data_IF_543211574957
#
_entry.id   IF_543211574957
#
_cell.length_a   1.000
_cell.length_b   1.000
_cell.length_c   1.000
_cell.angle_alpha   90.00
_cell.angle_beta   90.00
_cell.angle_gamma   90.00
#
_symmetry.space_group_name_H-M   'P 1'
#
loop_
_entity.id
_entity.type
_entity.pdbx_description
1 polymer ?
#
# COMPACT_ATOMS: atom_id res chain seq x y z
N UNK A 1 79.86 56.66 19.44
CA UNK A 1 81.01 56.55 19.41
C UNK A 1 81.45 55.56 18.20
N UNK A 2 82.57 56.07 17.52
CA UNK A 2 83.25 55.26 17.20
C UNK A 2 84.70 54.86 16.80
N UNK A 3 85.03 53.57 16.60
CA UNK A 3 86.03 52.42 16.44
C UNK A 3 85.97 51.60 16.53
N UNK A 4 86.69 50.39 15.82
CA UNK A 4 87.44 50.09 14.50
C UNK A 4 87.65 49.00 14.35
N UNK A 5 88.10 48.72 12.88
CA UNK A 5 88.73 47.44 12.21
C UNK A 5 89.25 47.05 12.71
N UNK A 6 90.47 46.21 11.84
CA UNK A 6 90.17 44.98 11.45
C UNK A 6 90.46 43.84 11.71
N UNK A 7 91.23 42.49 10.43
CA UNK A 7 91.92 41.83 10.14
C UNK A 7 92.02 40.43 10.54
N UNK A 8 92.85 39.36 10.24
CA UNK A 8 93.06 38.89 9.20
C UNK A 8 93.48 37.13 9.43
N UNK A 9 93.01 36.06 8.92
CA UNK A 9 94.08 35.77 7.61
C UNK A 9 93.83 34.31 6.89
N UNK A 10 93.39 34.40 5.84
CA UNK A 10 93.65 33.05 4.81
C UNK A 10 94.84 32.36 4.93
N UNK A 11 94.99 31.25 4.18
CA UNK A 11 94.07 30.58 3.31
C UNK A 11 94.83 28.90 3.37
N UNK A 12 93.86 27.96 2.88
CA UNK A 12 94.41 27.15 1.54
C UNK A 12 93.47 26.05 1.78
N UNK A 13 92.45 25.78 0.58
CA UNK A 13 92.81 25.11 -1.22
C UNK A 13 92.77 23.65 -1.15
N UNK A 14 91.77 22.93 -1.48
CA UNK A 14 91.61 22.46 -2.88
C UNK A 14 90.52 21.54 -3.27
N UNK A 15 89.84 22.26 -3.95
CA UNK A 15 89.21 21.80 -5.61
C UNK A 15 88.56 20.09 -4.96
N UNK A 16 86.77 21.09 -5.69
CA UNK A 16 86.42 20.37 -6.55
C UNK A 16 85.81 18.59 -6.12
N UNK A 17 84.44 18.69 -6.62
CA UNK A 17 83.53 18.94 -7.67
C UNK A 17 81.96 18.72 -7.62
N UNK A 18 81.44 19.32 -8.40
CA UNK A 18 79.80 18.99 -8.14
C UNK A 18 79.27 18.08 -9.11
N UNK A 19 78.24 16.74 -9.01
CA UNK A 19 77.61 16.49 -9.73
C UNK A 19 76.25 16.04 -8.85
N UNK A 20 75.18 16.42 -9.51
CA UNK A 20 73.63 16.76 -9.17
C UNK A 20 72.95 15.60 -8.85
N UNK A 21 71.55 15.61 -8.35
CA UNK A 21 69.94 15.23 -8.42
C UNK A 21 69.88 14.04 -7.40
N UNK A 22 69.21 13.65 -6.57
CA UNK A 22 67.91 13.56 -6.08
C UNK A 22 67.27 13.67 -4.71
N UNK A 23 66.39 14.59 -4.01
CA UNK A 23 66.00 14.69 -2.84
C UNK A 23 64.75 14.08 -2.81
N UNK A 24 64.72 13.17 -2.13
CA UNK A 24 63.49 12.79 -1.12
C UNK A 24 63.37 11.85 0.53
N UNK A 25 64.13 12.16 1.31
CA UNK A 25 63.31 12.23 2.48
C UNK A 25 62.35 11.06 2.77
N UNK A 26 62.79 10.46 3.92
CA UNK A 26 62.12 9.47 4.88
C UNK A 26 61.37 10.50 5.44
N UNK A 27 60.33 9.62 6.10
CA UNK A 27 59.53 8.77 6.40
C UNK A 27 59.47 8.88 7.92
N UNK A 28 58.12 8.88 8.45
CA UNK A 28 58.28 8.93 10.30
C UNK A 28 57.41 10.06 10.66
N UNK A 29 56.19 10.76 10.35
CA UNK A 29 55.37 11.24 11.27
C UNK A 29 53.93 11.31 10.85
N UNK A 30 53.30 10.87 10.91
CA UNK A 30 51.43 10.66 11.06
C UNK A 30 51.20 9.43 11.28
N UNK A 31 51.04 9.20 12.70
CA UNK A 31 50.27 8.39 13.38
C UNK A 31 49.26 9.18 14.37
N UNK A 32 48.24 9.75 13.53
CA UNK A 32 47.19 9.59 14.43
C UNK A 32 45.81 9.74 13.27
N UNK A 33 44.76 9.20 13.51
CA UNK A 33 42.89 9.00 12.94
C UNK A 33 42.91 8.35 12.12
N UNK A 34 42.42 6.93 11.76
CA UNK A 34 41.64 5.92 11.37
C UNK A 34 41.17 5.18 11.87
N UNK A 35 40.05 5.24 12.26
CA UNK A 35 39.20 4.55 13.68
C UNK A 35 38.82 3.05 12.63
N UNK A 36 39.07 1.72 12.90
CA UNK A 36 38.52 0.58 12.91
C UNK A 36 36.66 0.52 12.26
N UNK A 37 36.55 1.05 10.85
CA UNK A 37 35.50 1.09 10.39
C UNK A 37 35.15 -0.67 10.30
N UNK A 38 34.15 -1.10 11.48
CA UNK A 38 33.61 -2.42 11.44
C UNK A 38 32.56 -2.47 10.50
N UNK A 39 33.11 -3.20 9.53
CA UNK A 39 32.24 -3.60 7.60
C UNK A 39 31.08 -4.46 9.23
N UNK A 40 30.12 -3.79 9.76
CA UNK A 40 28.61 -4.82 9.85
C UNK A 40 27.77 -5.60 8.93
N UNK A 41 28.29 -6.90 9.10
CA UNK A 41 27.88 -8.02 8.21
C UNK A 41 26.57 -8.00 7.88
N UNK A 42 26.15 -7.56 6.85
CA UNK A 42 24.63 -7.64 6.50
C UNK A 42 24.74 -9.11 6.35
N UNK A 43 23.45 -9.07 7.02
CA UNK A 43 23.08 -11.07 6.99
C UNK A 43 22.61 -11.34 5.70
N UNK A 44 23.15 -12.75 5.15
CA UNK A 44 23.15 -12.88 3.82
C UNK A 44 21.95 -13.34 3.54
N UNK A 45 21.44 -11.96 2.50
CA UNK A 45 20.08 -12.27 1.83
C UNK A 45 19.56 -13.88 1.66
N UNK A 46 18.97 -14.47 1.80
CA UNK A 46 18.51 -15.78 1.55
C UNK A 46 17.75 -15.65 0.26
N UNK A 47 18.91 -16.06 -0.53
CA UNK A 47 18.44 -16.29 -1.82
C UNK A 47 17.53 -17.76 -2.39
N UNK A 48 15.89 -17.26 -2.96
CA UNK A 48 15.16 -18.07 -3.01
C UNK A 48 15.29 -18.78 -4.28
N UNK A 49 15.82 -20.49 -4.25
CA UNK A 49 15.73 -21.19 -5.39
C UNK A 49 14.33 -21.15 -6.49
N UNK A 50 13.16 -20.26 -6.50
CA UNK A 50 12.37 -20.09 -6.99
C UNK A 50 12.73 -19.75 -8.08
N UNK A 51 12.14 -20.48 -9.36
CA UNK A 51 12.04 -20.27 -10.93
C UNK A 51 11.67 -19.01 -11.75
N UNK A 52 10.75 -17.68 -10.35
CA UNK A 52 9.84 -16.71 -10.78
C UNK A 52 10.93 -15.85 -11.30
N UNK A 53 11.11 -15.75 -12.74
CA UNK A 53 12.23 -14.59 -13.15
C UNK A 53 11.45 -13.03 -12.97
N UNK A 54 11.99 -12.26 -12.37
CA UNK A 54 11.55 -10.98 -11.75
C UNK A 54 11.12 -10.20 -13.11
N UNK A 55 9.92 -10.29 -13.11
CA UNK A 55 9.32 -9.69 -14.45
C UNK A 55 9.45 -7.41 -13.72
N UNK A 56 9.90 -7.16 -15.18
CA UNK A 56 10.45 -5.66 -15.14
C UNK A 56 9.50 -5.07 -14.62
N UNK A 57 9.14 -4.05 -13.78
CA UNK A 57 7.92 -3.40 -12.73
C UNK A 57 7.80 -2.63 -13.85
N UNK A 58 8.86 -1.32 -14.87
CA UNK A 58 8.95 -0.82 -15.82
C UNK A 58 7.39 -1.20 -16.63
N UNK A 59 8.02 -2.29 -17.66
CA UNK A 59 7.15 -2.55 -18.99
C UNK A 59 5.41 -3.34 -18.10
N UNK A 60 5.35 -3.46 -16.86
CA UNK A 60 3.84 -3.93 -16.47
C UNK A 60 3.36 -2.91 -16.14
N UNK A 61 4.18 -1.23 -15.79
CA UNK A 61 3.31 -0.10 -15.64
C UNK A 61 3.14 0.26 -17.04
N UNK A 62 4.17 0.23 -18.51
CA UNK A 62 3.84 0.68 -19.35
C UNK A 62 2.84 0.05 -19.99
N UNK A 63 2.43 -1.33 -19.83
CA UNK A 63 1.54 -2.20 -20.64
C UNK A 63 0.40 -1.53 -19.76
N UNK A 64 -0.11 -1.69 -18.85
CA UNK A 64 -1.29 -0.42 -17.57
C UNK A 64 -1.72 0.92 -18.71
N UNK A 65 -0.64 1.52 -18.52
CA UNK A 65 -0.68 2.97 -19.92
C UNK A 65 -1.58 2.97 -20.96
N UNK A 66 -0.50 1.59 -21.47
CA UNK A 66 -1.12 1.47 -22.82
C UNK A 66 -2.62 1.16 -23.16
N UNK A 67 -2.94 -0.03 -21.74
CA UNK A 67 -4.31 -0.54 -22.37
C UNK A 67 -5.47 0.82 -21.71
N UNK A 68 -5.22 1.92 -20.52
CA UNK A 68 -5.84 2.87 -20.56
C UNK A 68 -6.18 3.52 -21.43
N UNK A 69 -5.17 3.83 -22.53
CA UNK A 69 -5.25 4.32 -23.23
C UNK A 69 -6.39 3.91 -24.75
N UNK A 70 -6.10 2.83 -25.40
CA UNK A 70 -6.74 1.72 -25.82
C UNK A 70 -8.56 1.81 -24.87
N UNK A 71 -8.88 1.76 -23.80
CA UNK A 71 -10.03 2.11 -23.15
C UNK A 71 -10.65 3.42 -23.04
N UNK A 72 -9.95 4.16 -23.44
CA UNK A 72 -10.39 5.85 -23.33
C UNK A 72 -10.73 5.82 -24.54
N UNK A 73 -10.43 5.35 -25.87
CA UNK A 73 -10.41 5.61 -27.29
C UNK A 73 -11.89 4.35 -27.32
N UNK A 74 -11.93 3.65 -26.92
CA UNK A 74 -12.69 2.54 -27.22
C UNK A 74 -14.20 2.48 -26.31
N UNK A 75 -14.33 3.29 -25.28
CA UNK A 75 -15.68 3.73 -24.51
C UNK A 75 -16.16 4.97 -24.36
N UNK A 76 -17.31 4.90 -24.55
CA UNK A 76 -18.35 6.40 -24.19
C UNK A 76 -18.28 6.92 -22.92
N UNK A 77 -17.78 6.27 -21.75
CA UNK A 77 -17.99 7.16 -20.57
C UNK A 77 -16.88 7.05 -19.57
N UNK A 78 -16.39 6.84 -18.89
CA UNK A 78 -15.28 6.95 -17.81
C UNK A 78 -15.56 7.55 -16.36
N UNK A 79 -15.42 6.61 -15.50
CA UNK A 79 -15.56 7.35 -14.23
C UNK A 79 -14.38 6.76 -13.41
N UNK A 80 -14.45 7.26 -12.18
CA UNK A 80 -13.41 7.11 -10.91
C UNK A 80 -14.31 6.52 -9.50
N UNK A 81 -13.58 5.76 -9.48
CA UNK A 81 -14.34 4.73 -8.62
C UNK A 81 -13.44 4.73 -7.07
N UNK A 82 -13.80 4.91 -5.78
CA UNK A 82 -13.09 4.06 -4.70
C UNK A 82 -13.24 2.97 -4.00
N UNK A 83 -13.08 2.19 -3.49
CA UNK A 83 -13.21 0.81 -2.88
C UNK A 83 -13.01 0.81 -1.40
N UNK A 84 -13.51 0.29 -0.99
CA UNK A 84 -13.54 -0.61 1.03
C UNK A 84 -12.88 -2.30 0.80
N UNK A 85 -11.96 -2.40 1.84
CA UNK A 85 -11.77 -4.00 1.40
C UNK A 85 -11.44 -5.02 0.43
N UNK A 86 -10.80 -4.40 -0.59
CA UNK A 86 -10.87 -4.72 -1.87
C UNK A 86 -9.80 -6.15 -1.41
N UNK A 87 -10.42 -7.08 -2.38
CA UNK A 87 -9.88 -8.62 -2.83
C UNK A 87 -9.55 -8.90 -4.37
N UNK A 88 -8.53 -9.27 -4.76
CA UNK A 88 -8.30 -9.89 -6.02
C UNK A 88 -8.78 -10.52 -6.56
N UNK A 89 -9.48 -11.50 -5.93
CA UNK A 89 -10.83 -12.50 -6.55
C UNK A 89 -11.59 -12.05 -6.78
N UNK A 90 -12.33 -11.08 -5.77
CA UNK A 90 -13.98 -10.69 -6.06
C UNK A 90 -13.22 -9.66 -7.38
N UNK A 91 -12.90 -8.99 -7.13
CA UNK A 91 -12.04 -7.97 -8.16
C UNK A 91 -11.80 -8.81 -9.78
N UNK A 92 -11.83 -9.83 -9.55
CA UNK A 92 -11.31 -11.04 -11.07
C UNK A 92 -12.93 -11.37 -11.19
N UNK A 93 -14.09 -11.70 -10.30
CA UNK A 93 -14.99 -11.84 -10.60
C UNK A 93 -15.66 -10.99 -11.13
N UNK A 94 -15.80 -9.63 -10.43
CA UNK A 94 -16.47 -8.74 -11.34
C UNK A 94 -15.85 -8.51 -12.70
N UNK A 95 -14.76 -8.20 -12.93
CA UNK A 95 -14.20 -8.33 -14.44
C UNK A 95 -14.44 -8.51 -15.12
N UNK A 96 -14.77 -9.95 -14.60
CA UNK A 96 -15.24 -11.02 -15.64
C UNK A 96 -16.75 -10.87 -15.86
N UNK A 97 -17.46 -10.51 -14.64
CA UNK A 97 -19.05 -10.29 -15.09
C UNK A 97 -19.09 -8.95 -16.24
N UNK A 98 -18.14 -8.08 -16.29
CA UNK A 98 -18.28 -6.69 -16.79
C UNK A 98 -18.04 -7.05 -17.93
N UNK A 99 -16.78 -7.63 -18.79
CA UNK A 99 -16.16 -8.17 -19.75
C UNK A 99 -16.23 -7.37 -20.92
N UNK A 100 -17.66 -7.89 -21.00
CA UNK A 100 -18.28 -7.57 -22.77
C UNK A 100 -18.53 -5.84 -22.96
N UNK A 101 -19.20 -4.95 -21.50
CA UNK A 101 -19.74 -4.13 -22.03
C UNK A 101 -18.74 -3.36 -20.98
N UNK A 102 -17.58 -3.33 -20.42
CA UNK A 102 -16.41 -2.49 -19.58
C UNK A 102 -15.25 -3.14 -19.27
N UNK A 103 -14.59 -1.78 -18.43
CA UNK A 103 -13.36 -2.42 -18.16
C UNK A 103 -12.78 -1.38 -16.63
N UNK A 104 -12.64 -2.51 -15.51
CA UNK A 104 -12.05 -1.63 -14.46
C UNK A 104 -10.55 -1.73 -14.57
N UNK A 105 -9.63 -0.49 -14.22
CA UNK A 105 -8.66 -0.95 -13.89
C UNK A 105 -7.98 -0.17 -12.20
N UNK A 106 -7.07 -1.16 -11.46
CA UNK A 106 -6.65 -0.45 -10.82
C UNK A 106 -5.05 -0.32 -11.14
N UNK A 107 -4.65 0.22 -10.63
CA UNK A 107 -2.85 0.97 -10.71
C UNK A 107 -2.51 1.88 -9.78
N UNK A 108 -1.35 2.09 -9.52
CA UNK A 108 -0.84 3.14 -9.22
C UNK A 108 -1.03 4.73 -9.12
N UNK A 109 -1.53 5.47 -8.49
CA UNK A 109 -2.39 6.67 -8.80
C UNK A 109 -1.46 7.73 -10.22
N UNK A 110 -0.26 7.68 -9.92
CA UNK A 110 1.11 7.75 -10.78
C UNK A 110 0.77 7.64 -11.97
N UNK A 111 0.41 6.15 -12.63
CA UNK A 111 0.34 5.55 -13.26
C UNK A 111 -0.91 5.77 -14.63
N UNK A 112 -1.54 5.81 -13.60
CA UNK A 112 -3.25 6.24 -14.16
C UNK A 112 -2.83 8.13 -14.74
N UNK A 113 -2.84 8.38 -13.35
CA UNK A 113 -2.72 9.45 -14.05
C UNK A 113 -1.63 10.43 -15.44
N UNK A 114 -0.66 9.55 -15.45
CA UNK A 114 -0.16 9.89 -16.58
C UNK A 114 -0.71 9.11 -17.72
N UNK A 115 -1.47 8.30 -17.88
CA UNK A 115 -2.55 7.64 -18.85
C UNK A 115 -3.34 8.48 -19.06
N UNK A 116 -3.92 9.27 -18.38
CA UNK A 116 -5.09 9.86 -18.92
C UNK A 116 -4.16 11.62 -19.04
N UNK A 117 -3.16 11.89 -18.63
CA UNK A 117 -2.66 13.45 -19.19
C UNK A 117 -2.71 13.98 -17.65
N UNK A 118 -1.86 14.51 -17.02
CA UNK A 118 -1.44 15.76 -15.54
C UNK A 118 -2.05 17.31 -16.48
N UNK A 119 -1.72 17.90 -17.59
CA UNK A 119 -2.09 18.69 -17.93
C UNK A 119 -2.39 18.83 -19.17
N UNK A 120 -3.28 20.23 -20.23
CA UNK A 120 -4.21 19.83 -21.07
C UNK A 120 -3.01 19.15 -22.19
N UNK A 121 -1.72 20.16 -22.23
CA UNK A 121 -1.22 19.44 -23.33
C UNK A 121 -1.01 17.80 -23.15
N UNK A 122 -1.03 17.22 -22.41
CA UNK A 122 -0.69 15.99 -22.28
C UNK A 122 -1.84 15.03 -22.31
N UNK A 123 -2.79 15.60 -22.41
CA UNK A 123 -4.25 14.55 -22.41
C UNK A 123 -5.03 14.05 -23.72
N UNK A 124 -5.03 12.50 -23.28
CA UNK A 124 -5.53 11.89 -24.22
C UNK A 124 -6.58 12.07 -25.26
N UNK A 125 -7.61 12.72 -24.18
CA UNK A 125 -9.03 13.24 -24.56
C UNK A 125 -9.30 14.77 -24.02
N UNK A 126 -9.97 15.69 -24.79
CA UNK A 126 -10.12 17.23 -24.37
C UNK A 126 -11.12 16.49 -22.50
N UNK A 127 -10.40 17.09 -21.79
CA UNK A 127 -10.95 17.41 -20.20
C UNK A 127 -10.74 16.08 -19.79
N UNK A 128 -9.94 15.05 -19.89
CA UNK A 128 -9.20 14.08 -19.19
C UNK A 128 -8.56 14.68 -17.51
N UNK A 129 -7.37 15.67 -17.98
CA UNK A 129 -6.74 16.18 -17.10
C UNK A 129 -7.33 16.47 -15.78
N UNK A 130 -8.24 16.61 -15.85
CA UNK A 130 -9.86 17.12 -14.68
C UNK A 130 -10.38 15.79 -14.17
N UNK A 131 -10.24 14.72 -14.36
CA UNK A 131 -9.89 12.98 -13.92
C UNK A 131 -9.04 12.92 -13.11
N UNK A 132 -7.84 13.27 -13.52
CA UNK A 132 -6.57 12.54 -12.93
C UNK A 132 -6.65 13.37 -11.39
N UNK A 133 -6.77 14.78 -11.42
CA UNK A 133 -7.00 15.44 -9.83
C UNK A 133 -7.71 14.52 -8.92
N UNK A 134 -8.85 13.78 -9.16
CA UNK A 134 -9.57 13.01 -8.54
C UNK A 134 -9.11 11.92 -7.60
N UNK A 135 -7.73 11.34 -8.85
CA UNK A 135 -7.19 9.89 -8.21
C UNK A 135 -6.36 10.10 -7.02
N UNK A 136 -7.19 10.15 -5.77
CA UNK A 136 -6.58 10.13 -4.53
C UNK A 136 -6.58 9.25 -3.79
N UNK A 137 -5.65 8.58 -3.25
CA UNK A 137 -5.85 7.16 -1.90
C UNK A 137 -6.05 6.22 -3.12
N UNK A 138 -6.86 5.45 -2.56
CA UNK A 138 -7.43 4.09 -3.24
C UNK A 138 -8.13 4.09 -4.25
N UNK A 139 -8.34 4.32 -5.45
CA UNK A 139 -9.12 5.01 -6.88
C UNK A 139 -8.96 3.81 -7.72
N UNK A 140 -9.98 3.54 -8.05
CA UNK A 140 -9.70 2.78 -9.58
C UNK A 140 -10.60 3.92 -11.07
N UNK A 141 -9.91 3.46 -11.82
CA UNK A 141 -11.23 3.70 -13.17
C UNK A 141 -11.88 2.88 -13.84
N UNK A 142 -12.72 3.18 -14.08
CA UNK A 142 -14.04 2.45 -14.77
C UNK A 142 -14.30 3.05 -15.86
N UNK A 143 -14.24 2.12 -17.26
CA UNK A 143 -15.20 2.54 -18.39
C UNK A 143 -15.53 1.71 -18.39
N UNK A 144 -16.84 2.49 -19.45
CA UNK A 144 -17.90 1.29 -20.09
C UNK A 144 -18.57 2.25 -20.88
N UNK A 145 -19.66 1.59 -21.68
CA UNK A 145 -20.68 1.97 -22.77
C UNK A 145 -22.18 1.84 -22.02
N UNK A 146 -22.38 1.19 -20.84
CA UNK A 146 -23.55 1.10 -20.22
C UNK A 146 -24.12 2.50 -20.07
N UNK A 147 -25.68 2.90 -20.01
CA UNK A 147 -26.13 4.06 -19.41
C UNK A 147 -25.65 4.47 -17.58
N UNK A 148 -25.61 5.68 -17.21
CA UNK A 148 -25.56 5.64 -16.36
C UNK A 148 -26.04 5.20 -15.03
N UNK A 149 -27.82 5.08 -15.20
CA UNK A 149 -28.35 4.73 -14.30
C UNK A 149 -27.92 3.07 -13.49
N UNK A 150 -27.28 2.08 -15.17
CA UNK A 150 -27.00 1.08 -14.53
C UNK A 150 -26.23 0.98 -14.08
N UNK A 151 -24.79 2.39 -14.39
CA UNK A 151 -24.13 1.96 -13.68
C UNK A 151 -23.71 2.55 -12.20
N UNK A 152 -24.75 3.38 -11.67
CA UNK A 152 -25.21 3.81 -10.46
C UNK A 152 -25.89 2.87 -9.93
N UNK A 153 -26.21 1.85 -10.68
CA UNK A 153 -27.15 0.60 -9.88
C UNK A 153 -26.22 -0.55 -9.40
N UNK A 154 -25.36 -0.93 -10.53
CA UNK A 154 -24.53 -1.60 -10.27
C UNK A 154 -23.43 -1.22 -9.31
N UNK A 155 -22.79 -0.04 -8.83
CA UNK A 155 -21.96 -0.14 -7.77
C UNK A 155 -22.58 0.34 -6.81
N UNK A 156 -23.61 0.54 -6.59
CA UNK A 156 -24.82 0.17 -5.44
C UNK A 156 -25.34 -1.22 -4.74
N UNK A 157 -25.70 -1.75 -6.11
CA UNK A 157 -25.87 -2.88 -5.37
C UNK A 157 -24.65 -4.08 -5.32
N UNK A 158 -23.49 -3.83 -6.05
CA UNK A 158 -22.74 -4.97 -5.51
C UNK A 158 -21.81 -4.46 -3.84
N UNK A 159 -22.21 -5.65 -3.36
CA UNK A 159 -21.58 -6.16 -1.92
C UNK A 159 -21.01 -7.34 -1.95
N UNK A 160 -20.18 -7.71 -1.49
CA UNK A 160 -19.59 -8.78 -1.31
C UNK A 160 -18.79 -8.84 -0.14
N UNK A 161 -19.35 -10.06 0.90
CA UNK A 161 -18.83 -10.25 2.15
C UNK A 161 -17.06 -10.66 1.95
N UNK A 162 -16.25 -10.87 3.50
CA UNK A 162 -15.21 -11.19 3.23
C UNK A 162 -14.60 -11.66 4.74
N UNK A 163 -13.91 -12.05 4.87
CA UNK A 163 -13.20 -12.30 6.41
C UNK A 163 -12.47 -10.90 6.76
N UNK A 164 -12.52 -10.17 7.68
CA UNK A 164 -11.88 -9.31 8.42
C UNK A 164 -10.35 -9.69 8.59
N UNK A 165 -9.64 -8.58 8.13
CA UNK A 165 -8.12 -8.53 8.49
C UNK A 165 -7.74 -8.20 9.70
N UNK A 166 -6.65 -7.93 10.64
CA UNK A 166 -5.65 -6.93 11.31
C UNK A 166 -5.90 -5.84 10.97
N UNK A 167 -6.21 -4.96 12.18
CA UNK A 167 -6.37 -3.58 12.08
C UNK A 167 -7.59 -3.27 11.26
N UNK A 168 -8.34 -4.20 11.07
CA UNK A 168 -9.52 -3.61 10.65
C UNK A 168 -10.71 -3.53 12.03
N UNK A 169 -11.28 -2.53 12.09
CA UNK A 169 -12.41 -2.28 12.61
C UNK A 169 -13.68 -2.98 12.56
N UNK A 170 -14.19 -4.16 13.79
CA UNK A 170 -14.97 -5.06 14.16
C UNK A 170 -15.95 -4.21 13.71
N UNK A 171 -17.30 -4.89 13.33
CA UNK A 171 -18.72 -4.60 12.54
C UNK A 171 -19.51 -4.59 14.06
N UNK A 172 -19.28 -5.99 14.64
CA UNK A 172 -19.99 -6.58 15.67
C UNK A 172 -19.32 -7.31 17.31
N UNK A 173 -19.54 -7.45 18.02
CA UNK A 173 -19.19 -8.13 19.08
C UNK A 173 -19.15 -9.49 19.05
N UNK A 174 -18.04 -10.50 19.07
CA UNK A 174 -18.29 -11.96 18.94
C UNK A 174 -17.41 -12.18 20.08
N UNK A 175 -18.13 -12.69 20.89
CA UNK A 175 -18.13 -13.51 21.98
C UNK A 175 -18.83 -15.03 22.10
N UNK A 176 -17.88 -16.06 22.78
CA UNK A 176 -17.50 -17.53 22.69
C UNK A 176 -17.73 -17.78 24.02
N UNK A 177 -19.21 -18.42 24.64
CA UNK A 177 -19.58 -18.76 25.93
C UNK A 177 -18.52 -20.15 25.86
N UNK A 178 -18.43 -20.76 26.98
CA UNK A 178 -17.97 -21.43 28.00
C UNK A 178 -19.03 -23.02 27.20
N UNK A 179 -18.24 -24.48 26.57
CA UNK A 179 -18.70 -25.67 26.45
C UNK A 179 -17.52 -26.31 25.06
N UNK A 180 -18.52 -26.98 24.73
CA UNK A 180 -17.74 -27.42 23.33
C UNK A 180 -18.04 -26.90 22.19
N UNK A 181 -16.77 -27.26 21.53
CA UNK A 181 -16.72 -26.38 20.02
C UNK A 181 -17.02 -27.73 19.09
N UNK A 182 -17.78 -27.78 18.58
CA UNK A 182 -17.66 -29.05 17.77
C UNK A 182 -17.31 -28.58 16.44
N UNK A 183 -17.64 -27.34 16.29
CA UNK A 183 -16.80 -26.64 14.74
C UNK A 183 -15.32 -27.62 14.59
N UNK A 184 -14.19 -27.87 15.66
CA UNK A 184 -12.70 -27.82 15.31
C UNK A 184 -12.40 -28.85 15.64
N UNK A 185 -11.95 -29.45 14.92
CA UNK A 185 -10.95 -30.90 15.04
C UNK A 185 -10.23 -30.87 16.14
N UNK A 186 -9.67 -32.29 16.71
CA UNK A 186 -8.96 -32.08 17.99
C UNK A 186 -7.54 -31.59 17.39
N UNK A 187 -6.95 -31.85 16.01
CA UNK A 187 -6.11 -31.36 15.68
C UNK A 187 -5.73 -29.61 15.95
N UNK A 188 -6.74 -29.10 15.62
CA UNK A 188 -6.63 -27.84 15.44
C UNK A 188 -6.44 -27.04 17.69
N UNK A 189 -6.98 -27.81 18.23
CA UNK A 189 -6.61 -26.96 19.78
C UNK A 189 -5.56 -26.98 20.04
N UNK A 190 -4.08 -27.19 19.71
CA UNK A 190 -3.22 -26.59 19.95
C UNK A 190 -3.06 -24.85 19.44
N UNK A 191 -3.27 -25.07 18.26
CA UNK A 191 -3.79 -23.50 17.32
C UNK A 191 -4.23 -22.90 17.88
N UNK A 192 -6.00 -23.02 18.25
CA UNK A 192 -6.63 -22.26 19.08
C UNK A 192 -6.13 -21.80 20.60
N UNK A 193 -4.96 -22.74 21.10
CA UNK A 193 -4.66 -22.42 22.70
C UNK A 193 -3.39 -21.45 22.15
N UNK A 194 -2.82 -20.93 20.92
CA UNK A 194 -1.67 -20.30 20.23
C UNK A 194 -2.63 -18.94 20.08
N UNK A 195 -3.85 -19.22 19.54
CA UNK A 195 -4.68 -18.12 19.52
C UNK A 195 -5.26 -17.10 20.39
N UNK A 196 -4.80 -17.43 21.90
CA UNK A 196 -4.81 -17.12 23.18
C UNK A 196 -6.46 -17.25 23.56
N UNK A 197 -6.88 -18.37 22.44
CA UNK A 197 -8.32 -19.21 23.11
C UNK A 197 -8.01 -19.92 24.41
N UNK A 198 -8.99 -19.82 25.48
CA UNK A 198 -8.80 -21.09 26.49
C UNK A 198 -9.36 -22.18 26.48
N UNK A 199 -8.71 -23.02 25.61
CA UNK A 199 -9.61 -24.51 25.13
C UNK A 199 -9.03 -25.61 26.39
N UNK A 200 -9.66 -26.58 25.82
CA UNK A 200 -9.01 -27.59 26.58
C UNK A 200 -9.77 -28.43 26.08
N UNK A 201 -9.23 -30.52 25.63
CA UNK A 201 -9.17 -31.29 25.17
C UNK A 201 -9.62 -31.91 25.94
N UNK A 202 -11.15 -32.38 25.71
CA UNK A 202 -12.16 -33.62 26.80
C UNK A 202 -12.87 -34.42 25.64
N UNK A 203 -12.12 -35.71 26.21
CA UNK A 203 -12.70 -36.95 25.52
C UNK A 203 -12.71 -36.87 24.15
N UNK A 204 -11.41 -36.25 23.49
CA UNK A 204 -11.98 -36.21 21.89
C UNK A 204 -12.01 -34.85 21.52
N UNK A 205 -12.92 -34.34 22.22
CA UNK A 205 -13.80 -32.95 21.69
C UNK A 205 -13.07 -31.83 22.58
N UNK A 206 -12.80 -30.53 21.65
CA UNK A 206 -12.25 -28.94 22.15
C UNK A 206 -13.43 -28.52 22.96
N UNK A 207 -12.74 -28.28 23.90
CA UNK A 207 -13.78 -27.28 24.86
C UNK A 207 -13.26 -25.94 25.31
N UNK A 208 -14.11 -25.18 25.29
CA UNK A 208 -13.66 -23.86 25.95
C UNK A 208 -14.04 -23.77 27.63
N UNK A 209 -13.05 -23.75 28.29
CA UNK A 209 -13.13 -23.56 29.73
C UNK A 209 -13.02 -22.10 30.02
N UNK A 210 -13.88 -21.20 29.79
CA UNK A 210 -14.51 -20.32 30.18
C UNK A 210 -14.75 -19.14 28.88
N UNK A 211 -15.51 -18.01 28.99
CA UNK A 211 -16.18 -17.09 27.71
C UNK A 211 -14.80 -16.54 27.71
N UNK A 212 -15.07 -16.26 26.63
CA UNK A 212 -14.08 -15.73 25.14
C UNK A 212 -14.56 -14.87 24.67
N UNK A 213 -14.01 -13.45 24.72
CA UNK A 213 -14.20 -12.45 23.94
C UNK A 213 -13.42 -12.18 22.54
N UNK A 214 -13.68 -12.79 21.29
CA UNK A 214 -12.57 -12.79 20.32
C UNK A 214 -12.59 -11.28 19.83
N UNK A 215 -13.32 -10.68 19.75
CA UNK A 215 -13.42 -9.31 19.32
C UNK A 215 -14.54 -8.43 19.96
N UNK A 216 -14.37 -7.09 19.71
CA UNK A 216 -15.20 -5.97 20.21
C UNK A 216 -16.02 -4.75 19.43
N UNK A 217 -16.88 -4.44 18.76
CA UNK A 217 -17.02 -3.97 17.88
C UNK A 217 -16.36 -2.66 18.36
N UNK A 218 -16.21 -1.59 17.00
CA UNK A 218 -15.56 -0.81 16.76
C UNK A 218 -14.14 -0.67 16.81
N UNK A 219 -13.61 -1.52 17.43
CA UNK A 219 -12.00 -1.79 18.15
C UNK A 219 -11.22 -2.63 16.82
N UNK A 220 -9.89 -2.41 17.07
CA UNK A 220 -9.11 -3.32 15.79
C UNK A 220 -8.98 -3.99 16.44
N UNK A 221 -9.34 -5.28 14.93
CA UNK A 221 -8.97 -6.50 15.12
C UNK A 221 -7.60 -7.44 15.13
N UNK A 222 -7.35 -7.90 16.47
CA UNK A 222 -5.96 -8.26 16.42
C UNK A 222 -5.32 -9.60 15.04
N UNK A 223 -4.48 -9.72 15.37
CA UNK A 223 -4.23 -10.52 14.02
C UNK A 223 -4.59 -12.51 14.98
N UNK A 224 -4.58 -12.23 16.07
CA UNK A 224 -5.40 -13.43 17.09
C UNK A 224 -6.85 -13.94 16.19
N UNK A 225 -7.16 -12.82 16.91
CA UNK A 225 -8.72 -12.66 16.99
C UNK A 225 -9.00 -12.44 15.19
N UNK A 226 -8.43 -12.47 14.12
CA UNK A 226 -8.34 -12.16 13.04
C UNK A 226 -8.06 -13.52 12.05
N UNK A 227 -7.76 -14.65 12.56
CA UNK A 227 -7.46 -16.09 12.35
C UNK A 227 -8.65 -16.70 12.90
N UNK A 228 -9.07 -16.48 14.33
CA UNK A 228 -10.17 -17.37 14.92
C UNK A 228 -11.49 -17.01 14.23
N UNK A 229 -11.91 -15.33 13.86
CA UNK A 229 -12.98 -15.28 13.18
C UNK A 229 -13.16 -15.77 11.63
N UNK A 230 -11.93 -15.99 11.29
CA UNK A 230 -11.77 -16.94 9.84
C UNK A 230 -12.58 -18.17 10.34
N UNK A 231 -11.68 -18.74 11.07
CA UNK A 231 -12.19 -20.12 11.47
C UNK A 231 -13.60 -20.24 11.66
N UNK A 232 -13.96 -19.28 12.50
CA UNK A 232 -15.78 -19.38 12.74
C UNK A 232 -16.34 -19.14 11.22
N UNK A 233 -15.70 -18.94 10.65
CA UNK A 233 -16.60 -18.49 9.04
C UNK A 233 -17.41 -16.83 9.26
N UNK A 234 -16.82 -16.11 10.61
CA UNK A 234 -17.73 -15.17 10.44
C UNK A 234 -16.50 -14.33 9.59
N UNK A 235 -17.55 -13.34 9.02
CA UNK A 235 -17.23 -12.44 7.63
C UNK A 235 -17.79 -11.14 8.39
N UNK A 236 -16.54 -10.55 8.61
CA UNK A 236 -16.72 -8.79 9.30
C UNK A 236 -16.52 -7.75 8.04
N UNK A 237 -16.07 -8.18 7.38
CA UNK A 237 -15.35 -7.22 6.10
C UNK A 237 -16.04 -7.05 4.84
N UNK A 238 -16.65 -6.01 4.58
CA UNK A 238 -17.21 -5.64 3.25
C UNK A 238 -16.41 -4.97 2.49
N UNK A 239 -16.47 -5.93 1.01
CA UNK A 239 -16.06 -4.93 0.08
C UNK A 239 -17.22 -4.44 -0.53
N UNK A 240 -17.08 -3.25 -1.05
CA UNK A 240 -18.06 -2.09 -1.22
C UNK A 240 -16.92 -1.38 -2.51
N UNK A 241 -17.55 -0.60 -3.38
CA UNK A 241 -16.79 0.32 -4.34
C UNK A 241 -18.39 1.54 -4.14
N UNK A 242 -17.55 2.76 -4.58
CA UNK A 242 -18.34 4.20 -4.34
C UNK A 242 -17.74 4.54 -5.54
N UNK A 243 -18.35 5.63 -6.41
CA UNK A 243 -18.31 6.37 -7.62
C UNK A 243 -18.18 7.70 -6.88
N UNK A 244 -17.14 8.01 -7.33
CA UNK A 244 -15.95 9.54 -7.00
C UNK A 244 -16.98 10.46 -7.58
N UNK A 245 -16.54 10.71 -9.30
CA UNK A 245 -17.21 11.80 -10.24
C UNK A 245 -17.37 11.02 -11.43
N UNK A 246 -18.69 11.77 -11.67
CA UNK A 246 -19.05 11.64 -13.04
C UNK A 246 -18.30 12.30 -14.32
N UNK A 247 -18.04 11.71 -15.08
CA UNK A 247 -17.88 12.31 -16.44
C UNK A 247 -18.50 11.39 -17.67
N UNK A 248 -19.83 12.13 -18.28
CA UNK A 248 -19.78 10.95 -19.59
C UNK A 248 -19.54 12.32 -20.41
N UNK A 249 -18.55 11.50 -21.51
CA UNK A 249 -17.44 12.06 -22.11
C UNK A 249 -18.29 13.21 -23.37
N UNK A 250 -19.71 13.23 -23.42
CA UNK A 250 -20.53 14.13 -24.03
C UNK A 250 -21.38 15.11 -23.25
N UNK A 251 -21.38 15.02 -21.72
CA UNK A 251 -22.10 16.24 -21.22
C UNK A 251 -21.04 16.39 -20.04
N UNK A 252 -20.48 17.56 -19.61
CA UNK A 252 -19.45 18.14 -18.65
C UNK A 252 -20.63 19.05 -17.33
N UNK A 253 -21.08 18.22 -16.41
CA UNK A 253 -22.19 18.00 -15.67
C UNK A 253 -21.54 17.77 -14.46
N UNK A 254 -20.62 18.22 -13.59
CA UNK A 254 -19.85 18.08 -12.42
C UNK A 254 -21.06 18.15 -11.30
N UNK A 255 -21.71 17.14 -11.03
CA UNK A 255 -22.26 17.39 -9.51
C UNK A 255 -21.55 17.05 -8.83
N UNK A 256 -21.36 17.60 -7.99
CA UNK A 256 -20.38 17.50 -6.38
C UNK A 256 -20.90 16.73 -5.36
N UNK A 257 -21.24 15.40 -5.41
CA UNK A 257 -21.76 14.21 -4.70
C UNK A 257 -20.43 14.32 -3.54
N UNK A 258 -19.86 15.22 -2.73
CA UNK A 258 -18.96 15.58 -1.66
C UNK A 258 -19.36 15.65 -0.27
N UNK A 259 -21.26 15.22 -0.60
CA UNK A 259 -22.05 15.74 0.86
C UNK A 259 -22.30 14.12 1.29
N UNK A 260 -22.01 12.96 0.81
CA UNK A 260 -22.18 11.69 1.21
C UNK A 260 -20.78 11.45 2.24
N UNK A 261 -19.85 11.71 1.62
CA UNK A 261 -18.76 11.26 2.91
C UNK A 261 -18.66 11.67 3.81
N UNK A 262 -18.77 13.31 4.30
CA UNK A 262 -19.17 13.56 5.31
C UNK A 262 -20.10 12.95 6.55
N UNK A 263 -21.47 12.66 6.13
CA UNK A 263 -22.14 12.43 6.48
C UNK A 263 -22.04 10.60 6.79
N UNK A 264 -21.68 10.06 6.22
CA UNK A 264 -21.14 8.76 6.48
C UNK A 264 -20.16 8.50 7.50
N UNK A 265 -18.81 9.44 7.22
CA UNK A 265 -17.93 9.09 8.39
C UNK A 265 -18.19 9.65 9.66
N UNK A 266 -19.18 9.98 9.53
CA UNK A 266 -19.78 10.88 11.39
C UNK A 266 -20.83 10.41 11.66
N UNK A 267 -20.65 8.79 12.56
CA UNK A 267 -21.53 8.28 13.42
C UNK A 267 -21.67 7.18 12.55
N UNK A 268 -21.19 5.83 13.49
CA UNK A 268 -21.85 4.24 13.41
C UNK A 268 -22.73 4.21 14.82
N UNK A 269 -23.39 4.95 14.77
CA UNK A 269 -24.11 4.93 16.41
C UNK A 269 -25.11 6.47 15.93
N UNK A 270 -26.99 5.47 15.49
CA UNK A 270 -27.84 5.99 15.80
C UNK A 270 -28.90 5.56 14.45
N UNK A 271 -29.25 4.14 14.62
CA UNK A 271 -30.11 3.91 13.82
C UNK A 271 -31.59 4.84 14.63
N UNK A 272 -32.42 5.35 14.07
CA UNK A 272 -34.14 5.65 14.72
C UNK A 272 -34.18 6.99 14.75
N UNK A 273 -33.23 7.77 13.87
CA UNK A 273 -33.87 9.42 14.57
C UNK A 273 -34.14 9.92 12.90
N UNK A 274 -34.52 9.56 11.63
CA UNK A 274 -34.42 10.39 10.50
C UNK A 274 -36.17 9.87 10.21
N UNK A 275 -37.16 10.02 10.85
CA UNK A 275 -38.58 9.43 10.50
C UNK A 275 -39.42 10.72 10.65
N UNK A 276 -38.72 11.78 10.92
CA UNK A 276 -39.70 12.88 11.18
C UNK A 276 -39.58 14.48 10.38
N UNK A 277 -38.84 14.77 9.62
CA UNK A 277 -38.57 15.64 8.74
C UNK A 277 -38.92 15.28 7.28
N UNK A 278 -40.04 14.90 6.80
CA UNK A 278 -40.36 14.67 5.83
C UNK A 278 -42.24 15.16 6.21
N UNK A 279 -42.57 16.55 6.83
CA UNK A 279 -43.95 16.86 6.45
C UNK A 279 -43.63 18.42 5.83
#
# INVERSE_FOLDING_TARGET
>A
MKEASPMSHHPQSNIAAATASRNSTDDEDELRIRGDAEIQAQPPCAVTLSKTKKKPGLERKGKVVTDIKDAVEHYANAYVFTYDNMRNQKLKDLREQLKSSSRIFLAGKKVMQIALGRSHADEAKTGLHKLSKFLQGDTGLFFTNLPRDDVERLFREFEEHDFARTGSIATETVELKEGPLEQFTHEMEPFLRKQGMPVRLNKGAVELVADHIVCEEGKPISPEAAQTLRLLGMQMATFRLYLFTRKAWHNCELKLMILLKLVWLAHPVCSDALAVLLC
#
